data_IF_682061536041
#
_entry.id   IF_682061536041
#
_cell.length_a   1.000
_cell.length_b   1.000
_cell.length_c   1.000
_cell.angle_alpha   90.00
_cell.angle_beta   90.00
_cell.angle_gamma   90.00
#
_symmetry.space_group_name_H-M   'P 1'
#
loop_
_entity.id
_entity.type
_entity.pdbx_description
1 polymer ?
#
# COMPACT_ATOMS: atom_id res chain seq x y z
N UNK A 1 38.80 3.11 11.14
CA UNK A 1 37.56 3.75 10.33
C UNK A 1 36.96 3.92 11.84
N UNK A 2 36.01 4.49 11.84
CA UNK A 2 34.76 5.25 13.05
C UNK A 2 33.54 4.77 12.37
N UNK A 3 32.77 4.01 13.62
CA UNK A 3 31.51 3.24 13.53
C UNK A 3 30.55 3.79 14.74
N UNK A 4 30.06 5.27 14.77
CA UNK A 4 29.69 5.70 15.71
C UNK A 4 30.44 6.36 16.68
N UNK A 5 30.34 5.46 17.82
CA UNK A 5 31.19 5.57 19.08
C UNK A 5 32.17 4.43 19.60
N UNK A 6 32.36 3.82 18.35
CA UNK A 6 33.57 2.85 18.01
C UNK A 6 34.60 2.59 16.79
N UNK A 7 35.57 2.91 17.13
CA UNK A 7 36.98 2.83 16.44
C UNK A 7 37.12 1.10 15.93
N UNK A 8 36.93 1.19 14.62
CA UNK A 8 37.02 -0.23 14.07
C UNK A 8 38.56 0.00 13.45
N UNK A 9 39.75 -0.98 13.91
CA UNK A 9 40.86 -0.50 13.38
C UNK A 9 40.81 -2.46 12.27
N UNK A 10 40.98 -2.02 11.24
CA UNK A 10 41.61 -2.82 10.02
C UNK A 10 42.68 -3.44 10.06
N UNK A 11 43.71 -2.91 10.76
CA UNK A 11 45.18 -3.74 10.62
C UNK A 11 45.40 -4.46 11.52
N UNK A 12 44.71 -3.96 13.07
CA UNK A 12 44.97 -4.84 14.12
C UNK A 12 43.24 -5.88 14.17
N UNK A 13 42.51 -5.57 13.12
CA UNK A 13 41.49 -6.79 14.00
C UNK A 13 40.80 -6.22 14.79
N UNK A 14 40.66 -5.32 15.32
CA UNK A 14 40.16 -4.59 16.62
C UNK A 14 39.15 -3.65 16.69
N UNK A 15 38.07 -4.13 17.67
CA UNK A 15 37.01 -3.06 17.59
C UNK A 15 37.29 -2.55 18.90
N UNK A 16 37.17 -1.02 19.36
CA UNK A 16 37.55 -0.42 20.31
C UNK A 16 36.02 0.80 20.41
N UNK A 17 36.21 0.59 21.69
CA UNK A 17 34.48 1.47 22.16
C UNK A 17 35.17 2.65 22.75
N UNK A 18 34.85 3.72 22.35
CA UNK A 18 35.57 4.98 23.08
C UNK A 18 34.69 5.19 24.51
N UNK A 19 33.60 4.95 24.48
CA UNK A 19 32.65 5.29 25.70
C UNK A 19 33.06 4.47 27.16
N UNK A 20 33.42 2.80 26.59
CA UNK A 20 33.75 2.51 28.01
C UNK A 20 34.55 1.96 27.46
N UNK A 21 35.98 2.75 27.23
CA UNK A 21 37.25 2.24 27.08
C UNK A 21 37.81 0.77 26.75
N UNK A 22 36.98 -0.31 26.29
CA UNK A 22 36.65 -1.64 25.99
C UNK A 22 37.29 -1.67 24.31
N UNK A 23 38.24 -2.62 24.14
CA UNK A 23 38.76 -3.01 22.84
C UNK A 23 38.68 -4.90 22.42
N UNK A 24 37.65 -5.25 21.56
CA UNK A 24 37.56 -6.48 21.41
C UNK A 24 38.74 -6.70 20.42
N UNK A 25 39.36 -8.11 20.23
CA UNK A 25 39.82 -8.84 19.04
C UNK A 25 38.96 -9.20 18.29
N UNK A 26 38.60 -9.25 17.13
CA UNK A 26 37.03 -9.80 16.43
C UNK A 26 37.77 -11.04 15.90
N UNK A 27 36.76 -11.95 15.91
CA UNK A 27 37.10 -13.31 15.54
C UNK A 27 36.72 -13.05 14.02
N UNK A 28 37.32 -14.10 13.03
CA UNK A 28 37.78 -13.75 11.55
C UNK A 28 36.12 -13.62 11.02
N UNK A 29 35.00 -14.09 11.19
CA UNK A 29 33.23 -14.13 10.84
C UNK A 29 32.45 -12.99 10.72
N UNK A 30 33.36 -12.36 11.77
CA UNK A 30 32.33 -11.09 12.34
C UNK A 30 33.20 -9.71 11.99
N UNK A 31 34.57 -9.96 11.95
CA UNK A 31 35.57 -8.81 11.15
C UNK A 31 35.46 -8.94 9.79
N UNK A 32 35.24 -9.81 8.91
CA UNK A 32 34.78 -10.02 7.32
C UNK A 32 33.46 -9.61 7.59
N UNK A 33 32.45 -9.99 8.04
CA UNK A 33 30.98 -8.88 7.86
C UNK A 33 30.82 -7.38 7.99
N UNK A 34 31.58 -7.68 9.15
CA UNK A 34 31.52 -6.01 9.37
C UNK A 34 33.07 -4.72 8.64
N UNK A 35 34.12 -5.48 7.62
CA UNK A 35 34.81 -4.86 7.33
C UNK A 35 33.91 -4.35 6.02
N UNK A 36 33.33 -5.61 5.30
CA UNK A 36 32.36 -5.18 4.38
C UNK A 36 31.04 -4.50 4.13
N UNK A 37 29.95 -4.45 5.39
CA UNK A 37 29.16 -3.40 5.55
C UNK A 37 29.57 -2.11 6.14
N UNK A 38 30.93 -2.08 6.62
CA UNK A 38 31.77 -0.17 6.68
C UNK A 38 32.51 -0.37 5.66
N UNK A 39 32.58 -0.82 4.41
CA UNK A 39 33.32 -0.34 2.98
C UNK A 39 32.04 0.09 2.26
N UNK A 40 30.83 -0.71 2.51
CA UNK A 40 29.47 -0.11 1.85
C UNK A 40 28.01 0.75 2.51
N UNK A 41 28.31 1.37 3.02
CA UNK A 41 27.84 2.11 4.29
C UNK A 41 26.40 2.88 3.51
N UNK A 42 25.56 2.96 4.09
CA UNK A 42 24.11 3.36 3.84
C UNK A 42 23.91 2.67 2.66
N UNK A 43 23.98 1.31 2.37
CA UNK A 43 24.18 0.48 1.13
C UNK A 43 23.53 -0.84 2.03
N UNK A 44 21.70 -1.48 1.65
CA UNK A 44 21.63 -2.29 1.51
C UNK A 44 22.08 -3.84 1.16
N UNK A 45 23.01 -4.57 2.11
CA UNK A 45 23.86 -5.51 1.44
C UNK A 45 22.92 -6.98 1.74
N UNK A 46 22.90 -7.92 0.89
CA UNK A 46 22.10 -9.18 0.88
C UNK A 46 22.37 -10.30 1.68
N UNK A 47 21.41 -10.85 2.34
CA UNK A 47 21.68 -11.77 2.95
C UNK A 47 23.07 -13.00 2.00
N UNK A 48 22.67 -12.75 0.86
CA UNK A 48 23.93 -14.23 -0.48
C UNK A 48 24.63 -13.68 -0.40
N UNK A 49 24.97 -11.81 -0.65
CA UNK A 49 26.32 -11.17 -0.57
C UNK A 49 27.35 -11.81 0.65
N UNK A 50 26.43 -11.51 2.02
CA UNK A 50 27.24 -11.78 3.45
C UNK A 50 27.43 -13.63 3.28
N UNK A 51 26.93 -13.93 2.82
CA UNK A 51 27.14 -15.31 2.69
C UNK A 51 28.37 -15.85 1.62
N UNK A 52 28.19 -14.96 1.05
CA UNK A 52 29.49 -15.51 0.24
C UNK A 52 30.93 -14.86 0.41
N UNK A 53 31.09 -14.12 1.31
CA UNK A 53 32.25 -13.55 2.03
C UNK A 53 32.70 -14.14 3.25
N UNK A 54 31.74 -15.18 3.73
CA UNK A 54 32.04 -16.16 4.86
C UNK A 54 32.73 -17.42 4.28
N UNK A 55 33.61 -18.02 5.28
CA UNK A 55 34.67 -18.87 4.50
C UNK A 55 33.71 -20.16 4.15
N UNK A 56 34.04 -20.87 3.46
CA UNK A 56 32.84 -22.33 3.09
C UNK A 56 32.79 -22.92 4.30
N UNK A 57 33.45 -23.20 5.36
CA UNK A 57 32.89 -24.06 6.60
C UNK A 57 32.23 -23.07 7.39
N UNK A 58 31.80 -21.73 7.54
CA UNK A 58 30.53 -21.05 8.05
C UNK A 58 29.72 -20.17 7.01
N UNK A 59 29.66 -20.54 5.92
CA UNK A 59 28.99 -20.30 4.70
C UNK A 59 27.61 -20.81 5.14
N UNK A 60 26.48 -20.53 6.62
CA UNK A 60 25.35 -20.73 6.92
C UNK A 60 24.33 -19.21 7.53
N UNK A 61 23.47 -19.10 6.81
CA UNK A 61 22.46 -18.21 7.81
C UNK A 61 23.20 -18.43 9.03
N UNK A 62 22.50 -18.99 9.48
CA UNK A 62 22.85 -19.39 11.08
C UNK A 62 24.18 -18.61 11.78
N UNK A 63 25.32 -19.03 10.98
CA UNK A 63 26.55 -18.44 11.42
C UNK A 63 26.62 -16.91 11.22
N UNK A 64 25.80 -16.48 10.12
CA UNK A 64 25.66 -14.94 9.30
C UNK A 64 24.54 -13.92 10.80
N UNK A 65 23.86 -14.57 11.19
CA UNK A 65 22.77 -14.39 12.05
C UNK A 65 23.51 -14.20 13.41
N UNK A 66 24.40 -15.17 13.84
CA UNK A 66 25.57 -15.21 14.80
C UNK A 66 26.60 -13.94 15.36
N UNK A 67 27.12 -13.72 13.69
CA UNK A 67 28.07 -12.85 13.67
C UNK A 67 27.30 -11.13 14.24
N UNK A 68 26.32 -11.06 13.38
CA UNK A 68 25.54 -9.57 13.14
C UNK A 68 25.21 -9.61 14.99
N UNK A 69 24.71 -10.29 15.34
CA UNK A 69 24.59 -10.26 16.65
C UNK A 69 25.74 -9.66 17.71
N UNK A 70 26.35 -10.56 17.75
CA UNK A 70 27.82 -10.29 18.23
C UNK A 70 28.20 -9.32 18.25
N UNK A 71 28.33 -8.90 16.56
CA UNK A 71 28.76 -7.48 16.15
C UNK A 71 27.46 -6.41 16.69
N UNK A 72 26.16 -6.43 16.72
CA UNK A 72 25.55 -5.52 17.86
C UNK A 72 26.17 -5.91 19.56
N UNK A 73 26.43 -6.89 19.84
CA UNK A 73 26.96 -7.15 21.41
C UNK A 73 28.34 -5.79 21.45
N UNK A 74 29.53 -6.32 20.17
CA UNK A 74 30.47 -5.73 20.29
C UNK A 74 30.34 -3.72 20.02
N UNK A 75 29.62 -3.63 19.25
CA UNK A 75 28.99 -2.04 19.29
C UNK A 75 28.43 -1.60 20.11
N UNK A 76 27.87 -2.57 21.33
CA UNK A 76 26.67 -1.56 22.22
C UNK A 76 25.50 -1.04 21.69
N UNK A 77 24.53 -0.68 22.84
CA UNK A 77 23.01 -1.20 22.85
C UNK A 77 23.20 0.59 21.87
N UNK A 78 23.91 1.86 21.76
CA UNK A 78 23.74 3.00 21.45
C UNK A 78 24.21 2.70 19.50
N UNK A 79 25.33 2.06 19.70
CA UNK A 79 26.09 2.15 17.99
C UNK A 79 25.48 0.52 17.09
N UNK A 80 24.53 -0.36 18.18
CA UNK A 80 24.11 -1.53 17.65
C UNK A 80 22.98 -0.85 16.81
N UNK A 81 22.59 0.38 17.10
CA UNK A 81 21.19 1.25 16.21
C UNK A 81 21.87 1.43 14.88
N UNK A 82 23.33 1.32 14.43
CA UNK A 82 23.63 1.97 12.86
C UNK A 82 23.43 1.01 12.08
N UNK A 83 23.32 -0.67 12.96
CA UNK A 83 23.54 -1.90 12.10
C UNK A 83 21.61 -2.11 12.29
N UNK A 84 21.17 -2.10 11.27
CA UNK A 84 19.65 -2.43 10.80
C UNK A 84 19.96 -3.93 9.31
N UNK A 85 18.62 -4.36 10.33
CA UNK A 85 18.47 -5.54 9.75
C UNK A 85 17.18 -5.03 9.10
N UNK A 86 16.76 -5.52 7.34
CA UNK A 86 16.22 -4.97 6.43
C UNK A 86 15.61 -6.46 6.64
N UNK A 87 13.95 -6.68 6.95
CA UNK A 87 13.09 -7.85 6.10
C UNK A 87 13.29 -8.36 4.91
N UNK A 88 13.77 -9.26 4.87
CA UNK A 88 13.75 -10.17 3.35
C UNK A 88 14.56 -9.81 2.66
N UNK A 89 15.46 -8.35 2.57
CA UNK A 89 16.38 -7.77 1.89
C UNK A 89 17.94 -7.65 2.55
N UNK A 90 18.04 -8.00 3.85
CA UNK A 90 19.50 -8.11 4.18
C UNK A 90 19.93 -6.86 5.19
N UNK A 91 21.36 -6.79 5.92
CA UNK A 91 21.46 -5.82 6.54
C UNK A 91 22.29 -4.46 6.14
N UNK A 92 22.28 -3.45 6.70
CA UNK A 92 22.67 -2.08 6.54
C UNK A 92 23.29 -1.39 7.66
N UNK A 93 24.61 -1.15 7.26
CA UNK A 93 25.57 0.21 8.37
C UNK A 93 25.08 0.98 7.92
N UNK A 94 24.25 1.65 8.98
CA UNK A 94 23.91 3.35 8.76
C UNK A 94 25.60 4.35 9.49
N UNK A 95 25.85 5.50 8.48
CA UNK A 95 27.12 6.08 8.98
C UNK A 95 26.58 7.26 10.28
N UNK A 96 25.20 7.28 10.61
CA UNK A 96 25.06 8.57 11.00
C UNK A 96 23.58 7.99 11.91
N UNK A 97 23.79 7.57 13.50
CA UNK A 97 22.51 7.21 14.32
C UNK A 97 21.14 7.96 13.50
N UNK A 98 20.55 7.43 12.77
CA UNK A 98 19.46 7.99 12.69
C UNK A 98 18.27 8.27 13.49
N UNK A 99 18.15 9.31 13.93
CA UNK A 99 17.27 9.60 15.34
C UNK A 99 16.22 8.78 15.22
N UNK A 100 16.25 7.79 16.25
CA UNK A 100 15.30 6.39 16.52
C UNK A 100 13.98 7.03 15.44
N UNK A 101 13.52 6.38 14.13
CA UNK A 101 12.51 6.42 13.78
C UNK A 101 11.95 5.54 14.12
N UNK A 102 11.63 5.68 15.60
CA UNK A 102 10.31 5.00 15.66
C UNK A 102 9.28 4.64 14.16
N UNK A 103 8.77 3.07 13.96
CA UNK A 103 8.24 3.39 12.90
C UNK A 103 6.61 3.50 13.31
N UNK A 104 6.60 4.94 13.41
CA UNK A 104 5.36 5.22 13.15
C UNK A 104 5.28 5.84 11.51
N UNK A 105 4.80 4.86 10.78
CA UNK A 105 4.22 5.09 9.34
C UNK A 105 4.96 6.07 8.28
N UNK A 106 6.26 5.27 7.42
CA UNK A 106 6.59 6.29 6.40
C UNK A 106 5.94 5.92 5.56
N UNK A 107 4.88 6.39 5.20
CA UNK A 107 3.65 6.85 4.50
C UNK A 107 3.86 8.23 3.81
N UNK A 108 3.63 8.75 2.42
CA UNK A 108 3.80 10.20 2.21
C UNK A 108 2.64 11.23 3.47
N UNK A 109 2.28 10.54 4.26
CA UNK A 109 1.89 11.20 5.49
C UNK A 109 2.45 11.16 6.51
N UNK A 110 3.66 11.39 7.19
CA UNK A 110 4.38 10.99 8.05
C UNK A 110 4.72 12.20 8.34
N UNK A 111 4.88 13.56 7.59
CA UNK A 111 5.39 14.88 8.01
C UNK A 111 4.01 15.77 8.31
N UNK A 112 3.12 15.34 8.24
CA UNK A 112 1.87 16.07 8.72
C UNK A 112 1.70 16.13 10.01
N UNK A 113 1.27 17.67 10.68
CA UNK A 113 1.31 18.31 11.78
C UNK A 113 -0.22 17.68 12.04
N UNK A 114 -0.51 17.74 13.28
CA UNK A 114 -2.08 16.62 13.36
C UNK A 114 -3.32 17.64 13.09
N UNK A 115 -2.88 19.21 12.87
CA UNK A 115 -3.50 20.05 12.66
C UNK A 115 -3.75 20.13 10.49
N UNK A 116 -3.04 19.65 10.15
CA UNK A 116 -3.03 19.63 8.69
C UNK A 116 -3.93 18.29 8.27
N UNK A 117 -3.97 17.20 8.91
CA UNK A 117 -4.34 16.48 8.71
C UNK A 117 -5.71 16.36 9.36
N UNK A 118 -6.24 16.71 10.19
CA UNK A 118 -8.05 17.62 10.15
C UNK A 118 -8.44 18.40 9.48
N UNK A 119 -7.69 19.12 9.02
CA UNK A 119 -7.91 19.89 7.52
C UNK A 119 -8.14 19.27 6.46
N UNK A 120 -7.25 18.38 5.90
CA UNK A 120 -7.80 17.44 4.93
C UNK A 120 -9.30 16.50 5.32
N UNK A 121 -9.44 16.55 6.24
CA UNK A 121 -10.52 15.40 6.46
C UNK A 121 -12.18 16.04 6.61
N UNK A 122 -11.73 17.56 7.00
CA UNK A 122 -12.42 17.94 6.85
C UNK A 122 -13.08 18.86 5.23
N UNK A 123 -11.68 19.02 4.63
CA UNK A 123 -12.18 19.40 3.12
C UNK A 123 -12.73 17.75 2.34
N UNK A 124 -12.54 16.46 2.83
CA UNK A 124 -13.09 15.88 2.06
C UNK A 124 -14.87 15.68 2.49
N UNK A 125 -14.96 15.95 3.78
CA UNK A 125 -16.36 15.65 4.38
C UNK A 125 -16.96 16.98 3.83
N UNK A 126 -16.49 18.09 3.52
CA UNK A 126 -17.27 18.87 3.20
C UNK A 126 -17.69 18.97 1.64
N UNK A 127 -16.95 18.11 0.72
CA UNK A 127 -17.01 17.91 -0.31
C UNK A 127 -18.17 16.90 -0.55
N UNK A 128 -18.39 15.85 0.23
CA UNK A 128 -19.12 15.01 0.14
C UNK A 128 -20.47 15.67 0.41
N UNK A 129 -20.24 16.11 0.88
CA UNK A 129 -22.16 17.06 1.66
C UNK A 129 -22.40 17.89 0.34
N UNK A 130 -21.38 18.45 -0.34
CA UNK A 130 -21.26 19.50 -1.72
C UNK A 130 -22.43 18.65 -2.26
N UNK A 131 -20.97 17.32 -2.97
CA UNK A 131 -21.94 16.56 -3.43
C UNK A 131 -23.21 16.09 -3.26
N UNK A 132 -23.74 15.66 -2.39
CA UNK A 132 -25.15 15.00 -1.80
C UNK A 132 -25.99 16.67 -1.42
N UNK A 133 -25.47 17.77 -1.74
CA UNK A 133 -26.48 19.08 -1.52
C UNK A 133 -26.73 18.72 -3.30
N UNK A 134 -25.61 18.98 -4.54
CA UNK A 134 -26.24 19.31 -5.79
C UNK A 134 -26.89 17.61 -6.30
N UNK A 135 -26.56 16.75 -5.81
CA UNK A 135 -27.14 15.28 -6.04
C UNK A 135 -28.71 15.77 -5.85
N UNK A 136 -29.67 16.25 -6.84
CA UNK A 136 -31.17 15.80 -6.65
C UNK A 136 -31.06 14.43 -6.82
N UNK A 137 -32.17 14.05 -5.74
CA UNK A 137 -32.40 12.80 -5.39
C UNK A 137 -33.42 12.19 -6.78
N UNK A 138 -32.47 10.78 -7.38
CA UNK A 138 -33.30 10.36 -8.03
C UNK A 138 -34.60 9.95 -7.92
N UNK A 139 -35.77 11.05 -8.36
CA UNK A 139 -36.76 10.73 -8.09
C UNK A 139 -37.31 9.52 -8.90
N UNK A 140 -37.72 8.33 -7.59
CA UNK A 140 -38.20 7.02 -7.95
C UNK A 140 -38.85 7.12 -9.33
N UNK A 141 -38.65 6.42 -9.91
CA UNK A 141 -39.45 6.19 -11.52
C UNK A 141 -40.49 5.90 -11.49
N UNK A 142 -41.41 6.65 -10.62
CA UNK A 142 -43.29 6.45 -10.68
C UNK A 142 -43.82 6.57 -12.37
N UNK A 143 -44.10 5.37 -12.63
CA UNK A 143 -44.52 5.34 -14.22
C UNK A 143 -45.93 5.72 -13.95
N UNK A 144 -45.88 6.86 -14.85
CA UNK A 144 -46.92 8.16 -14.74
C UNK A 144 -48.54 7.78 -15.29
N UNK A 145 -48.22 6.88 -16.44
CA UNK A 145 -48.84 5.69 -17.20
C UNK A 145 -48.83 4.60 -17.73
N UNK A 146 -49.08 3.36 -16.76
CA UNK A 146 -49.87 1.88 -16.99
C UNK A 146 -50.94 1.75 -18.10
N UNK A 147 -50.89 1.31 -19.06
CA UNK A 147 -51.43 1.03 -20.51
C UNK A 147 -51.53 -0.44 -19.97
N UNK A 148 -52.57 -0.74 -19.69
CA UNK A 148 -52.57 -2.55 -19.88
C UNK A 148 -53.64 -2.88 -21.35
N UNK A 149 -52.51 -3.17 -22.04
CA UNK A 149 -53.46 -3.78 -23.45
C UNK A 149 -53.78 -5.30 -22.88
N UNK A 150 -55.42 -5.28 -23.20
CA UNK A 150 -55.99 -6.89 -22.85
C UNK A 150 -55.51 -7.36 -24.01
N UNK A 151 -55.14 -8.60 -24.10
CA UNK A 151 -54.70 -9.43 -25.64
C UNK A 151 -55.78 -11.10 -25.20
N UNK A 152 -56.10 -11.56 -26.11
CA UNK A 152 -57.40 -12.52 -26.39
C UNK A 152 -57.01 -13.55 -25.74
N UNK A 153 -55.70 -13.61 -24.76
CA UNK A 153 -55.12 -14.72 -24.22
C UNK A 153 -55.53 -14.43 -22.45
N UNK A 154 -56.30 -13.40 -22.39
CA UNK A 154 -56.36 -12.70 -20.69
C UNK A 154 -54.91 -12.23 -20.24
N UNK A 155 -54.08 -12.02 -20.85
CA UNK A 155 -52.21 -11.77 -20.33
C UNK A 155 -52.46 -10.07 -20.74
N UNK A 156 -52.43 -9.29 -19.46
CA UNK A 156 -51.99 -8.16 -19.38
C UNK A 156 -50.39 -7.61 -19.40
N UNK A 157 -50.01 -6.93 -20.74
CA UNK A 157 -48.36 -6.84 -19.96
C UNK A 157 -48.39 -5.23 -20.18
N UNK A 158 -47.75 -4.95 -19.51
CA UNK A 158 -47.36 -3.52 -18.82
C UNK A 158 -46.10 -2.92 -19.11
N UNK A 159 -46.15 -2.07 -20.33
CA UNK A 159 -44.76 -1.49 -20.74
C UNK A 159 -44.68 -0.05 -20.18
N UNK A 160 -43.38 0.17 -19.72
CA UNK A 160 -43.43 1.27 -18.96
C UNK A 160 -42.18 2.22 -20.50
N UNK A 161 -42.86 3.38 -20.79
CA UNK A 161 -42.05 4.37 -21.82
C UNK A 161 -41.14 5.27 -20.47
N UNK A 162 -39.96 5.15 -20.94
CA UNK A 162 -38.76 5.78 -20.35
C UNK A 162 -39.18 7.49 -21.22
N UNK A 163 -39.41 8.49 -20.18
CA UNK A 163 -39.61 9.96 -20.38
C UNK A 163 -38.04 10.64 -20.53
N UNK A 164 -36.83 10.13 -20.94
CA UNK A 164 -35.60 10.85 -21.29
C UNK A 164 -36.22 11.93 -22.25
N UNK A 165 -36.75 13.19 -21.64
CA UNK A 165 -36.50 14.49 -22.12
C UNK A 165 -37.09 14.70 -23.50
N UNK A 166 -37.94 13.86 -23.87
CA UNK A 166 -38.74 13.84 -25.23
C UNK A 166 -39.62 14.43 -25.05
N UNK A 167 -40.42 15.24 -26.16
CA UNK A 167 -41.42 16.09 -26.45
C UNK A 167 -42.83 14.87 -25.98
N UNK A 168 -43.86 15.13 -25.36
CA UNK A 168 -44.80 14.38 -25.19
C UNK A 168 -45.57 14.12 -26.35
N UNK A 169 -45.45 15.11 -27.47
CA UNK A 169 -45.83 14.79 -28.57
C UNK A 169 -44.98 13.69 -29.52
N UNK A 170 -44.10 13.31 -29.42
CA UNK A 170 -42.85 12.63 -29.78
C UNK A 170 -43.23 10.97 -29.48
N UNK A 171 -43.81 11.22 -28.31
CA UNK A 171 -44.40 9.83 -27.35
C UNK A 171 -45.79 9.46 -28.20
N UNK A 172 -46.33 10.21 -27.92
CA UNK A 172 -47.64 9.86 -28.56
C UNK A 172 -47.87 9.38 -29.82
N UNK A 173 -47.15 9.88 -31.13
CA UNK A 173 -47.27 9.52 -32.10
C UNK A 173 -46.50 8.31 -32.40
N UNK A 174 -45.74 8.33 -31.72
CA UNK A 174 -44.97 7.30 -31.44
C UNK A 174 -45.68 5.62 -30.80
N UNK A 175 -46.59 5.79 -30.02
CA UNK A 175 -47.56 5.01 -29.11
C UNK A 175 -48.84 4.35 -30.41
N UNK A 176 -49.02 5.68 -31.06
CA UNK A 176 -49.93 5.80 -31.33
C UNK A 176 -50.27 4.83 -32.83
N UNK A 177 -48.60 4.62 -33.37
CA UNK A 177 -47.79 3.87 -34.74
C UNK A 177 -47.94 2.39 -33.99
N UNK A 178 -47.37 2.14 -32.67
CA UNK A 178 -46.74 0.98 -32.50
C UNK A 178 -48.20 -0.02 -31.37
N UNK A 179 -48.89 0.49 -31.23
CA UNK A 179 -50.12 -0.40 -30.40
C UNK A 179 -50.99 -0.90 -31.42
N UNK A 180 -51.17 -0.45 -32.75
CA UNK A 180 -52.58 -0.98 -34.17
C UNK A 180 -51.60 -2.55 -34.65
N UNK A 181 -49.57 -2.21 -34.41
CA UNK A 181 -48.74 -3.57 -35.03
C UNK A 181 -48.56 -4.50 -33.84
N UNK A 182 -49.21 -3.91 -32.40
CA UNK A 182 -49.36 -5.08 -31.14
C UNK A 182 -50.26 -5.92 -31.29
N UNK A 183 -51.56 -4.96 -31.40
CA UNK A 183 -52.97 -5.81 -31.47
C UNK A 183 -53.02 -6.82 -32.68
N UNK A 184 -52.38 -6.64 -33.77
CA UNK A 184 -51.94 -7.61 -34.96
C UNK A 184 -51.21 -8.85 -34.75
N UNK A 185 -50.52 -8.67 -33.18
CA UNK A 185 -49.86 -9.74 -32.92
C UNK A 185 -50.35 -11.38 -32.01
N UNK A 186 -50.40 -12.19 -32.76
CA UNK A 186 -51.48 -13.20 -31.88
C UNK A 186 -50.41 -13.96 -30.35
N UNK A 187 -49.11 -13.85 -30.34
CA UNK A 187 -48.09 -13.97 -29.82
C UNK A 187 -46.87 -13.02 -29.79
N UNK A 188 -46.79 -12.23 -28.78
CA UNK A 188 -45.10 -11.27 -28.85
C UNK A 188 -44.23 -12.62 -28.21
N UNK A 189 -43.56 -12.80 -28.69
CA UNK A 189 -42.51 -14.04 -28.04
C UNK A 189 -41.77 -12.87 -26.84
N UNK A 190 -41.60 -13.31 -25.77
CA UNK A 190 -40.42 -12.79 -24.66
C UNK A 190 -39.43 -13.40 -24.55
N UNK A 191 -38.63 -12.46 -25.29
CA UNK A 191 -37.27 -12.86 -25.33
C UNK A 191 -36.53 -12.50 -24.39
N UNK A 192 -36.10 -13.62 -23.30
CA UNK A 192 -35.31 -13.32 -22.37
C UNK A 192 -33.95 -13.47 -22.13
N UNK A 193 -33.61 -12.14 -22.18
CA UNK A 193 -32.37 -11.39 -21.47
C UNK A 193 -32.35 -10.59 -20.38
#
# INVERSE_FOLDING_TARGET
MQIGCCWFDIKRTTLSNQQNETSWKMPLVEFVVLEHLARFRDQVLSKEQLLQLLPQEHRTPAKLQEAIDRLRFFLGKQSAQLLEAIDDQGFILHTRMKASINHTFSGPLAGMTKQKYGLLIAQILLLIIFIHSISEPIESINPLNNQEIHTSSGIVSYYSVPNEGGSLADIEDLSRFFIPQLERCDSVLTVAT
#
